data_IF_327594614415
#
_entry.id   IF_327594614415
#
_cell.length_a   1.000
_cell.length_b   1.000
_cell.length_c   1.000
_cell.angle_alpha   90.00
_cell.angle_beta   90.00
_cell.angle_gamma   90.00
#
_symmetry.space_group_name_H-M   'P 1'
#
loop_
_entity.id
_entity.type
_entity.pdbx_description
1 polymer ?
#
# COMPACT_ATOMS: atom_id res chain seq x y z
N UNK A 1 1.89 -30.30 -23.20
CA UNK A 1 2.52 -30.25 -21.90
C UNK A 1 3.80 -30.27 -21.60
N UNK A 2 4.52 -29.75 -20.71
CA UNK A 2 5.65 -30.03 -20.04
C UNK A 2 5.96 -30.90 -19.39
N UNK A 3 7.29 -31.43 -19.70
CA UNK A 3 7.71 -32.77 -18.85
C UNK A 3 7.80 -32.50 -17.31
N UNK A 4 7.34 -33.54 -16.43
CA UNK A 4 7.82 -33.99 -15.28
C UNK A 4 9.24 -33.18 -14.90
N UNK A 5 9.23 -32.50 -13.49
CA UNK A 5 10.35 -32.01 -13.23
C UNK A 5 11.10 -30.70 -13.94
N UNK A 6 10.53 -30.62 -15.00
CA UNK A 6 11.22 -28.94 -15.91
C UNK A 6 10.34 -27.77 -15.25
N UNK A 7 11.11 -27.29 -14.76
CA UNK A 7 10.75 -25.99 -14.18
C UNK A 7 10.28 -26.03 -12.31
N UNK A 8 10.44 -27.18 -11.88
CA UNK A 8 10.24 -27.60 -10.72
C UNK A 8 10.81 -26.55 -9.66
N UNK A 9 10.14 -25.90 -8.95
CA UNK A 9 10.78 -25.19 -7.90
C UNK A 9 11.36 -23.23 -8.59
N UNK A 10 11.19 -23.39 -9.56
CA UNK A 10 11.62 -21.87 -10.90
C UNK A 10 9.87 -20.94 -10.40
N UNK A 11 10.60 -19.78 -10.54
CA UNK A 11 9.13 -18.57 -10.61
C UNK A 11 9.41 -17.93 -9.04
N UNK A 12 9.86 -18.13 -8.11
CA UNK A 12 9.99 -17.26 -6.77
C UNK A 12 10.66 -16.00 -7.28
N UNK A 13 11.34 -15.53 -7.89
CA UNK A 13 11.61 -14.06 -8.59
C UNK A 13 10.60 -13.91 -8.89
N UNK A 14 8.96 -14.23 -9.06
CA UNK A 14 8.13 -13.43 -9.37
C UNK A 14 7.13 -13.19 -8.26
N UNK A 15 7.93 -13.24 -7.21
CA UNK A 15 7.30 -13.35 -5.95
C UNK A 15 7.49 -11.38 -5.31
N UNK A 16 8.25 -10.62 -5.93
CA UNK A 16 8.71 -9.54 -5.72
C UNK A 16 9.86 -9.11 -4.15
N UNK A 17 9.61 -8.32 -3.97
CA UNK A 17 10.12 -7.79 -2.30
C UNK A 17 8.68 -6.83 -1.99
N UNK A 18 8.26 -7.07 -0.85
CA UNK A 18 7.47 -5.99 0.63
C UNK A 18 8.57 -5.87 1.73
N UNK A 19 8.33 -4.53 1.40
CA UNK A 19 9.44 -3.56 2.65
C UNK A 19 8.29 -2.90 3.39
N UNK A 20 7.22 -3.16 4.45
CA UNK A 20 6.64 -2.29 5.04
C UNK A 20 7.18 -0.45 5.37
N UNK A 21 6.80 0.35 5.26
CA UNK A 21 6.96 1.26 6.21
C UNK A 21 6.81 1.13 7.76
N UNK A 22 7.80 1.74 8.30
CA UNK A 22 7.79 1.53 9.71
C UNK A 22 6.20 2.84 10.25
N UNK A 23 5.92 2.37 11.66
CA UNK A 23 4.47 2.80 11.47
C UNK A 23 4.85 4.17 12.11
N UNK A 24 5.79 4.09 13.02
CA UNK A 24 6.34 5.57 13.61
C UNK A 24 7.23 6.19 13.79
N UNK A 25 7.34 7.11 13.84
CA UNK A 25 8.90 8.17 13.75
C UNK A 25 9.86 7.32 14.63
N UNK A 26 9.75 6.66 15.93
CA UNK A 26 10.52 6.13 16.94
C UNK A 26 10.96 4.86 15.92
N UNK A 27 10.49 4.06 15.72
CA UNK A 27 10.16 2.40 15.34
C UNK A 27 11.54 2.94 13.55
N UNK A 28 11.54 4.09 12.77
CA UNK A 28 11.76 4.24 11.58
C UNK A 28 13.40 4.26 12.31
N UNK A 29 13.72 5.44 13.23
CA UNK A 29 14.74 5.82 13.76
C UNK A 29 15.32 4.72 14.55
N UNK A 30 15.07 3.52 15.40
CA UNK A 30 15.39 2.64 15.74
C UNK A 30 15.91 1.60 14.90
N UNK A 31 15.44 1.59 13.54
CA UNK A 31 15.39 0.58 12.51
C UNK A 31 16.56 1.41 11.13
N UNK A 32 16.66 2.45 11.26
CA UNK A 32 17.69 3.09 10.66
C UNK A 32 17.27 3.55 9.36
N UNK A 33 15.93 3.66 9.14
CA UNK A 33 15.16 3.37 7.70
C UNK A 33 15.13 4.59 7.22
N UNK A 34 15.58 5.05 6.30
CA UNK A 34 15.43 6.23 5.47
C UNK A 34 14.25 7.03 5.00
N UNK A 35 13.58 5.72 4.59
CA UNK A 35 12.11 6.62 4.51
C UNK A 35 11.08 6.85 5.62
N UNK A 36 10.53 7.79 5.06
CA UNK A 36 9.55 8.12 6.47
C UNK A 36 8.53 7.57 6.56
N UNK A 37 8.05 7.29 7.85
CA UNK A 37 7.02 6.50 8.82
C UNK A 37 5.56 6.87 8.08
N UNK A 38 4.89 6.00 8.54
CA UNK A 38 3.16 5.98 8.23
C UNK A 38 2.46 7.36 8.81
N UNK A 39 2.78 7.31 9.95
CA UNK A 39 2.61 8.26 11.15
C UNK A 39 3.33 10.26 10.47
N UNK A 40 4.66 9.62 9.79
CA UNK A 40 5.20 11.03 9.43
C UNK A 40 4.64 11.68 7.85
N UNK A 41 3.99 10.74 6.91
CA UNK A 41 3.32 10.96 5.92
C UNK A 41 1.81 11.31 6.01
N UNK A 42 0.81 10.42 6.54
CA UNK A 42 0.04 11.08 7.34
C UNK A 42 -0.92 11.34 8.63
N UNK A 43 0.05 11.20 9.55
CA UNK A 43 -0.50 11.66 10.69
C UNK A 43 -1.01 10.49 11.74
N UNK A 44 -2.55 10.82 11.13
CA UNK A 44 -3.22 9.52 11.69
C UNK A 44 -3.93 9.10 10.23
N UNK A 45 -4.91 8.01 10.95
CA UNK A 45 -5.72 6.89 9.98
C UNK A 45 -6.27 7.65 9.15
N UNK A 46 -7.09 8.78 9.65
CA UNK A 46 -8.28 9.78 8.66
C UNK A 46 -7.67 10.55 7.70
N UNK A 47 -5.76 10.89 8.02
CA UNK A 47 -5.01 11.53 7.08
C UNK A 47 -4.66 10.55 6.05
N UNK A 48 -4.49 9.37 6.35
CA UNK A 48 -4.49 8.03 5.52
C UNK A 48 -5.75 7.91 4.37
N UNK A 49 -6.71 8.18 4.59
CA UNK A 49 -8.06 7.53 3.96
C UNK A 49 -8.20 9.22 3.25
N UNK A 50 -7.89 10.08 3.73
CA UNK A 50 -7.97 11.55 2.84
C UNK A 50 -6.58 11.53 1.82
N UNK A 51 -5.69 10.98 1.51
CA UNK A 51 -4.42 10.71 0.94
C UNK A 51 -5.35 10.14 -0.60
N UNK A 52 -5.38 9.11 0.27
CA UNK A 52 -5.82 7.72 -0.46
C UNK A 52 -7.18 8.44 -1.46
N UNK A 53 -8.26 8.81 -0.70
CA UNK A 53 -9.56 9.51 -1.38
C UNK A 53 -9.18 10.30 -2.62
N UNK A 54 -7.98 11.32 -2.43
CA UNK A 54 -7.35 12.61 -3.42
C UNK A 54 -6.75 11.82 -4.58
N UNK A 55 -5.68 10.38 -3.95
CA UNK A 55 -5.00 9.74 -5.03
C UNK A 55 -6.14 9.42 -5.86
N UNK A 56 -7.14 8.57 -5.31
CA UNK A 56 -8.20 8.08 -6.52
C UNK A 56 -9.32 9.05 -7.24
N UNK A 57 -9.62 9.86 -6.65
CA UNK A 57 -10.20 11.01 -7.89
C UNK A 57 -9.65 11.72 -8.23
N UNK A 58 -8.15 11.49 -8.28
CA UNK A 58 -7.03 12.15 -9.31
C UNK A 58 -6.99 11.29 -10.24
N UNK A 59 -6.77 10.14 -9.98
CA UNK A 59 -7.52 8.38 -11.17
C UNK A 59 -8.56 9.00 -11.89
N UNK A 60 -9.68 9.29 -11.97
CA UNK A 60 -10.94 9.45 -12.60
C UNK A 60 -10.60 10.48 -12.93
N UNK A 61 -10.01 11.40 -13.06
CA UNK A 61 -10.04 12.78 -13.61
C UNK A 61 -9.41 12.27 -14.89
N UNK A 62 -8.19 11.82 -14.13
CA UNK A 62 -7.30 10.87 -15.75
C UNK A 62 -7.90 9.97 -16.56
N UNK A 63 -9.32 9.53 -15.75
CA UNK A 63 -10.12 8.25 -16.48
C UNK A 63 -9.46 7.11 -16.65
N UNK A 64 -8.72 6.63 -15.60
CA UNK A 64 -7.93 5.91 -14.83
C UNK A 64 -8.65 4.99 -14.05
N UNK A 65 -9.60 5.61 -13.34
CA UNK A 65 -10.86 4.73 -12.86
C UNK A 65 -11.98 5.38 -13.02
N UNK A 66 -13.02 4.63 -12.90
CA UNK A 66 -14.35 4.57 -12.62
C UNK A 66 -14.90 5.53 -11.13
N UNK A 67 -15.96 5.97 -10.87
CA UNK A 67 -16.34 6.59 -9.98
C UNK A 67 -16.78 5.56 -8.80
N UNK A 68 -17.62 4.49 -9.56
CA UNK A 68 -17.05 3.22 -8.49
C UNK A 68 -15.81 2.72 -7.77
N UNK A 69 -14.59 2.52 -8.58
CA UNK A 69 -13.67 1.98 -7.94
C UNK A 69 -12.87 3.34 -7.10
N UNK A 70 -13.13 4.58 -7.19
CA UNK A 70 -13.07 5.39 -6.29
C UNK A 70 -13.41 4.98 -4.92
N UNK A 71 -15.16 4.92 -5.32
CA UNK A 71 -15.64 4.64 -3.80
C UNK A 71 -15.09 3.42 -3.19
N UNK A 72 -14.43 2.27 -3.65
CA UNK A 72 -14.37 1.38 -3.46
C UNK A 72 -12.82 1.55 -2.57
N UNK A 73 -11.53 2.32 -3.58
CA UNK A 73 -10.86 2.61 -3.02
C UNK A 73 -10.72 3.31 -1.42
N UNK A 74 -11.76 4.16 -0.95
CA UNK A 74 -11.93 5.08 -0.36
C UNK A 74 -12.28 4.21 0.93
N UNK A 75 -13.45 2.89 0.58
CA UNK A 75 -14.27 1.87 1.45
C UNK A 75 -13.06 1.35 2.53
N UNK A 76 -12.34 0.34 1.41
CA UNK A 76 -10.84 -0.17 1.96
C UNK A 76 -10.41 0.65 2.32
N UNK A 77 -9.67 1.82 2.55
CA UNK A 77 -8.93 2.69 3.45
C UNK A 77 -9.46 3.07 4.59
N UNK A 78 -10.94 2.96 4.36
CA UNK A 78 -11.72 3.39 5.81
C UNK A 78 -11.69 2.21 6.83
N UNK A 79 -11.91 0.73 6.08
CA UNK A 79 -11.94 -0.26 6.69
C UNK A 79 -10.34 -0.67 6.97
N UNK A 80 -9.45 -0.34 6.46
CA UNK A 80 -8.22 -0.75 7.19
C UNK A 80 -7.43 -0.46 8.13
N UNK A 81 -6.27 -1.06 8.74
CA UNK A 81 -5.71 -1.06 9.94
C UNK A 81 -4.44 0.08 10.34
N UNK A 82 -4.33 0.87 9.13
CA UNK A 82 -3.72 1.23 8.76
C UNK A 82 -3.45 2.73 10.00
N UNK A 83 -2.71 3.15 11.25
CA UNK A 83 -2.48 4.22 11.71
C UNK A 83 -3.70 4.25 12.52
N UNK A 84 -4.77 2.69 12.63
CA UNK A 84 -5.20 2.86 14.54
C UNK A 84 -4.56 2.36 15.46
N UNK A 85 -4.64 2.79 16.68
CA UNK A 85 -4.23 2.50 17.90
C UNK A 85 -4.17 1.24 17.72
#
# INVERSE_FOLDING_TARGET
MRRAGFSENEGCEANGQHIPFKTTKAERRAAGNPRHSLEERYKDHEGYVKEVAKAARKLERHRFLLAEDVQKYIDEAQASNVLLP
#
